data_IF_807891629718
#
_entry.id   IF_807891629718
#
_cell.length_a   1.000
_cell.length_b   1.000
_cell.length_c   1.000
_cell.angle_alpha   90.00
_cell.angle_beta   90.00
_cell.angle_gamma   90.00
#
_symmetry.space_group_name_H-M   'P 1'
#
loop_
_entity.id
_entity.type
_entity.pdbx_description
1 polymer ?
#
# COMPACT_ATOMS: atom_id res chain seq x y z
N UNK A 1 -5.51 20.93 14.82
CA UNK A 1 -5.45 21.39 13.96
C UNK A 1 -5.13 20.89 12.49
N UNK A 2 -5.84 20.23 11.32
CA UNK A 2 -5.36 19.45 10.23
C UNK A 2 -4.61 20.58 9.54
N UNK A 3 -3.32 20.60 9.17
CA UNK A 3 -2.34 21.46 7.87
C UNK A 3 -3.21 21.05 6.95
N UNK A 4 -3.03 22.20 5.91
CA UNK A 4 -3.18 21.78 4.88
C UNK A 4 -1.97 21.14 4.05
N UNK A 5 -0.71 21.24 4.74
CA UNK A 5 0.48 20.48 3.87
C UNK A 5 0.61 19.28 4.37
N UNK A 6 1.07 18.06 3.26
CA UNK A 6 1.28 17.44 3.46
C UNK A 6 1.92 16.50 4.28
N UNK A 7 1.37 15.50 5.39
CA UNK A 7 2.03 15.04 6.27
C UNK A 7 2.46 13.35 6.81
N UNK A 8 2.65 13.12 7.72
CA UNK A 8 2.79 11.96 8.37
C UNK A 8 2.64 11.58 9.43
N UNK A 9 1.12 10.77 9.46
CA UNK A 9 0.30 10.61 10.68
C UNK A 9 0.97 9.91 11.68
N UNK A 10 1.03 10.18 12.75
CA UNK A 10 1.52 9.34 14.26
C UNK A 10 -0.14 8.76 15.38
N UNK A 11 0.10 7.68 15.17
CA UNK A 11 -1.10 7.38 16.29
C UNK A 11 -0.49 5.96 17.46
N UNK A 12 -1.71 6.14 18.70
CA UNK A 12 -1.35 4.48 19.28
C UNK A 12 -1.70 3.50 18.28
N UNK A 13 -3.12 3.60 17.39
CA UNK A 13 -3.32 2.51 17.11
C UNK A 13 -4.27 3.25 15.88
N UNK A 14 -4.71 2.73 14.29
CA UNK A 14 -5.42 3.66 13.75
C UNK A 14 -6.65 2.76 13.52
N UNK A 15 -7.85 2.99 12.95
CA UNK A 15 -9.70 2.13 12.90
C UNK A 15 -9.20 2.18 11.39
N UNK A 16 -9.47 0.86 10.80
CA UNK A 16 -10.13 0.83 9.65
C UNK A 16 -11.27 1.98 9.34
N UNK A 17 -11.83 2.13 9.70
CA UNK A 17 -13.12 3.21 9.37
C UNK A 17 -12.19 4.98 9.08
N UNK A 18 -11.38 5.07 9.84
CA UNK A 18 -10.37 6.67 9.49
C UNK A 18 -9.39 6.27 8.75
N UNK A 19 -8.66 5.19 8.58
CA UNK A 19 -8.00 4.83 8.03
C UNK A 19 -8.49 4.98 5.94
N UNK A 20 -10.03 4.76 5.71
CA UNK A 20 -10.60 5.03 4.73
C UNK A 20 -10.85 6.75 4.70
N UNK A 21 -10.55 7.13 5.60
CA UNK A 21 -10.73 8.50 5.23
C UNK A 21 -9.75 9.27 5.12
N UNK A 22 -8.30 8.91 4.82
CA UNK A 22 -7.08 9.10 4.59
C UNK A 22 -7.14 9.67 2.92
N UNK A 23 -7.06 10.83 2.84
CA UNK A 23 -6.53 11.75 1.65
C UNK A 23 -5.14 11.52 1.37
N UNK A 24 -4.80 10.89 0.46
CA UNK A 24 -3.55 10.64 0.06
C UNK A 24 -2.99 11.91 -0.17
N UNK A 25 -3.34 12.46 -1.06
CA UNK A 25 -2.74 14.09 -1.36
C UNK A 25 -2.09 14.60 0.01
N UNK A 26 -2.86 14.42 1.50
CA UNK A 26 -2.29 15.11 2.57
C UNK A 26 -1.65 13.90 3.08
N UNK A 27 -1.97 12.68 3.31
CA UNK A 27 -1.37 12.13 4.08
C UNK A 27 -0.51 11.24 3.77
N UNK A 28 0.94 11.40 3.74
CA UNK A 28 2.23 10.49 2.79
C UNK A 28 2.58 9.17 3.81
N UNK A 29 2.00 8.95 5.00
CA UNK A 29 2.55 7.96 5.43
C UNK A 29 2.00 7.97 6.56
N UNK A 30 1.90 6.71 7.25
CA UNK A 30 1.59 6.83 8.89
C UNK A 30 2.51 5.86 9.71
N UNK A 31 2.38 5.91 10.88
CA UNK A 31 3.05 5.27 12.05
C UNK A 31 2.03 4.71 12.93
N UNK A 32 1.84 3.49 13.46
CA UNK A 32 1.66 3.12 14.78
C UNK A 32 2.25 2.86 15.88
N UNK A 33 1.78 2.79 17.22
CA UNK A 33 2.82 2.22 18.23
C UNK A 33 2.52 0.34 18.57
N UNK A 34 0.99 -0.03 17.84
CA UNK A 34 0.39 -1.10 17.93
C UNK A 34 -0.04 -1.81 16.71
N UNK A 35 -0.47 -2.64 16.69
CA UNK A 35 -0.55 -3.54 15.30
C UNK A 35 0.50 -4.58 15.12
N UNK A 36 -0.19 -4.96 14.04
CA UNK A 36 0.88 -6.05 13.33
C UNK A 36 0.45 -6.44 11.94
N UNK A 37 1.49 -7.04 10.90
CA UNK A 37 1.38 -6.94 9.49
C UNK A 37 -0.05 -7.32 9.08
N UNK A 38 -0.75 -7.93 9.53
CA UNK A 38 -1.99 -8.80 9.05
C UNK A 38 -2.89 -8.12 9.95
N UNK A 39 -2.92 -7.31 10.41
CA UNK A 39 -4.18 -6.22 10.97
C UNK A 39 -4.83 -5.25 9.65
N UNK A 40 -5.92 -4.82 9.82
CA UNK A 40 -7.10 -4.53 9.00
C UNK A 40 -6.34 -3.29 8.55
N UNK A 41 -5.35 -2.52 9.37
CA UNK A 41 -5.17 -1.06 9.07
C UNK A 41 -3.90 -1.37 8.02
N UNK A 42 -3.15 -2.65 8.42
CA UNK A 42 -1.97 -2.97 7.49
C UNK A 42 -1.84 -3.22 6.36
N UNK A 43 -3.11 -4.04 6.31
CA UNK A 43 -4.01 -4.50 4.42
C UNK A 43 -4.24 -2.97 3.79
N UNK A 44 -4.77 -2.24 4.79
CA UNK A 44 -5.70 -1.08 3.67
C UNK A 44 -4.14 -0.32 3.16
N UNK A 45 -3.16 -0.28 4.00
CA UNK A 45 -2.18 0.64 3.65
C UNK A 45 -1.98 0.07 2.30
N UNK A 46 -1.53 -1.23 2.43
CA UNK A 46 -0.91 -1.79 1.32
C UNK A 46 -1.78 -1.64 0.21
N UNK A 47 -3.42 -1.72 0.22
CA UNK A 47 -4.36 -1.89 -0.92
C UNK A 47 -4.19 -0.57 -1.49
N UNK A 48 -4.10 0.83 -0.36
CA UNK A 48 -4.27 2.26 -0.67
C UNK A 48 -2.77 2.96 -0.74
N UNK A 49 -1.71 1.97 -1.21
CA UNK A 49 -0.54 2.31 -1.14
C UNK A 49 0.27 3.04 -0.80
N UNK A 50 0.04 3.08 0.62
CA UNK A 50 0.33 4.40 1.98
C UNK A 50 1.72 3.80 2.24
N UNK A 51 2.45 4.37 2.21
CA UNK A 51 3.61 3.64 3.06
C UNK A 51 3.61 3.87 4.57
N UNK A 52 3.37 2.52 5.45
CA UNK A 52 3.41 2.42 6.58
C UNK A 52 4.73 1.94 7.44
N UNK A 53 4.21 2.43 8.83
CA UNK A 53 5.37 1.59 10.07
C UNK A 53 4.70 1.41 11.38
N UNK A 54 4.05 -0.15 11.38
CA UNK A 54 3.37 -0.57 12.56
C UNK A 54 4.06 -1.39 13.73
N UNK A 55 3.48 -0.85 14.81
CA UNK A 55 4.37 -1.92 16.16
C UNK A 55 5.00 -1.13 16.90
N UNK A 56 5.68 0.42 16.25
CA UNK A 56 6.83 0.69 16.77
C UNK A 56 6.50 0.87 18.62
N UNK A 57 5.91 0.16 19.10
CA UNK A 57 5.92 0.63 20.95
C UNK A 57 6.23 1.69 21.22
N UNK A 58 6.98 1.81 22.24
CA UNK A 58 7.51 3.19 23.11
C UNK A 58 8.36 3.57 22.30
N UNK A 59 9.17 3.13 21.23
CA UNK A 59 9.61 3.80 20.33
C UNK A 59 9.30 4.95 19.63
N UNK A 60 7.73 4.97 19.76
CA UNK A 60 6.75 6.03 18.93
C UNK A 60 6.82 7.33 20.15
N UNK A 61 7.67 8.71 20.10
CA UNK A 61 7.74 9.25 20.91
C UNK A 61 6.35 10.48 20.74
N UNK A 62 6.08 10.99 21.80
CA UNK A 62 5.71 12.44 21.43
C UNK A 62 6.19 13.84 20.90
N UNK A 63 7.64 13.97 21.12
CA UNK A 63 8.69 14.92 21.06
C UNK A 63 8.85 14.67 19.66
N UNK A 64 8.50 14.00 18.39
CA UNK A 64 8.77 13.66 17.57
C UNK A 64 7.51 14.55 16.18
N UNK A 65 6.14 15.01 17.31
CA UNK A 65 5.31 15.40 16.68
C UNK A 65 6.47 16.99 16.42
N UNK A 66 5.89 17.40 14.70
CA UNK A 66 6.26 18.72 13.87
C UNK A 66 7.73 18.07 13.34
N UNK A 67 8.64 17.11 13.50
CA UNK A 67 9.85 17.08 13.27
C UNK A 67 9.17 16.19 12.42
N UNK A 68 10.87 16.93 11.07
CA UNK A 68 10.57 16.06 9.40
C UNK A 68 11.32 14.45 9.95
N UNK A 69 10.24 13.33 8.99
CA UNK A 69 10.72 11.88 9.29
C UNK A 69 10.56 11.39 8.12
N UNK A 70 11.32 10.00 8.12
CA UNK A 70 11.32 9.62 6.92
C UNK A 70 10.69 8.41 7.01
N UNK A 71 9.76 7.92 6.25
CA UNK A 71 9.14 6.35 6.57
C UNK A 71 10.00 5.51 5.56
N UNK A 72 10.25 4.30 6.26
CA UNK A 72 10.82 3.22 5.44
C UNK A 72 9.63 1.47 5.50
N UNK A 73 9.02 2.01 4.61
CA UNK A 73 7.99 0.57 4.56
C UNK A 73 8.04 -0.57 4.30
N UNK A 74 9.76 -0.62 3.70
CA UNK A 74 10.22 -2.46 3.41
C UNK A 74 10.86 -2.88 4.35
N UNK A 75 11.82 -1.83 5.44
CA UNK A 75 12.64 -1.93 6.14
C UNK A 75 11.90 -2.08 7.58
N UNK A 76 10.43 -1.58 7.72
CA UNK A 76 10.33 -1.16 8.99
C UNK A 76 10.68 -0.07 10.03
N UNK A 77 11.46 1.13 9.01
CA UNK A 77 12.35 1.81 9.93
C UNK A 77 11.20 3.00 10.05
N UNK A 78 11.80 4.01 11.03
CA UNK A 78 11.62 5.71 10.34
C UNK A 78 12.88 5.91 11.34
N UNK A 79 13.26 7.26 10.35
CA UNK A 79 14.09 8.02 10.69
C UNK A 79 13.48 9.76 11.04
N UNK A 80 13.70 9.75 11.70
CA UNK A 80 13.74 11.46 12.80
C UNK A 80 14.78 12.25 12.57
N UNK A 81 14.12 13.38 12.18
CA UNK A 81 15.59 14.56 11.77
C UNK A 81 16.45 14.09 10.92
N UNK A 82 16.36 13.38 10.07
CA UNK A 82 17.74 12.77 9.46
C UNK A 82 18.55 13.47 8.59
N UNK A 83 20.01 13.30 8.91
CA UNK A 83 20.48 14.26 8.28
C UNK A 83 20.34 14.35 6.37
N UNK A 84 21.49 15.17 6.31
CA UNK A 84 21.49 15.07 4.57
C UNK A 84 21.88 13.79 4.09
N UNK A 85 22.95 13.11 3.99
CA UNK A 85 22.92 11.75 3.98
C UNK A 85 22.42 10.87 3.76
N UNK A 86 21.47 10.74 4.87
CA UNK A 86 20.60 9.49 5.04
C UNK A 86 18.98 10.32 4.37
N UNK A 87 18.68 11.48 4.39
CA UNK A 87 18.27 11.88 3.25
C UNK A 87 18.17 11.82 1.34
N UNK A 88 19.51 11.86 1.11
CA UNK A 88 19.58 11.75 -0.48
C UNK A 88 19.58 9.92 -0.51
N UNK A 89 20.46 9.32 0.40
CA UNK A 89 19.92 8.09 0.05
C UNK A 89 18.84 7.35 0.07
N UNK A 90 17.72 7.76 0.99
CA UNK A 90 16.42 7.57 0.86
C UNK A 90 15.28 8.19 -0.65
N UNK A 91 16.13 9.32 -0.96
CA UNK A 91 15.48 10.02 -2.22
C UNK A 91 16.06 8.92 -3.12
N UNK A 92 17.37 8.87 -3.33
CA UNK A 92 17.79 7.63 -4.40
C UNK A 92 17.00 6.32 -4.65
N UNK A 93 16.85 5.77 -3.08
CA UNK A 93 16.40 4.47 -2.80
C UNK A 93 14.61 4.40 -3.74
N UNK A 94 14.14 5.97 -3.10
CA UNK A 94 12.45 6.03 -3.95
C UNK A 94 12.26 6.04 -5.66
N UNK A 95 13.82 6.97 -6.15
CA UNK A 95 13.94 7.29 -7.31
C UNK A 95 13.90 5.57 -8.02
N UNK A 96 14.62 5.05 -7.25
CA UNK A 96 14.83 4.13 -8.06
C UNK A 96 13.80 2.84 -8.38
N UNK A 97 13.18 2.73 -7.19
CA UNK A 97 11.90 2.79 -6.35
C UNK A 97 10.47 2.81 -7.90
N UNK A 98 10.61 3.83 -7.62
CA UNK A 98 9.60 4.53 -8.58
C UNK A 98 10.04 4.26 -10.19
N UNK A 99 11.52 4.28 -10.72
CA UNK A 99 11.66 3.85 -12.34
C UNK A 99 11.67 2.40 -12.19
N UNK A 100 11.97 1.39 -11.15
CA UNK A 100 11.08 0.24 -11.22
C UNK A 100 9.91 0.15 -11.64
N UNK A 101 8.77 0.73 -10.74
CA UNK A 101 7.29 0.61 -11.04
C UNK A 101 7.23 0.83 -12.19
N UNK A 102 7.74 2.14 -12.74
CA UNK A 102 7.45 2.85 -14.21
C UNK A 102 7.71 1.76 -15.30
N UNK A 103 8.72 0.59 -15.31
CA UNK A 103 9.41 -0.23 -15.87
C UNK A 103 8.32 -1.62 -15.91
N UNK A 104 7.70 -1.66 -14.58
CA UNK A 104 6.87 -2.78 -14.74
C UNK A 104 5.68 -2.56 -15.34
N UNK A 105 5.11 -1.13 -15.15
CA UNK A 105 3.90 -0.78 -16.47
C UNK A 105 4.50 -0.93 -17.50
N UNK A 106 5.34 -0.46 -17.98
CA UNK A 106 5.40 -0.87 -19.95
C UNK A 106 5.51 -2.15 -19.62
N UNK A 107 5.49 -2.98 -19.40
CA UNK A 107 5.28 -4.74 -19.52
C UNK A 107 3.20 -4.86 -19.90
N UNK A 108 2.64 -4.06 -19.59
CA UNK A 108 1.49 -3.97 -19.75
C UNK A 108 0.80 -4.22 -21.24
N UNK A 109 0.22 -4.88 -21.55
CA UNK A 109 -0.09 -5.23 -23.04
C UNK A 109 0.61 -5.94 -23.72
N UNK A 110 1.83 -6.60 -23.10
CA UNK A 110 2.70 -8.12 -23.95
C UNK A 110 2.52 -9.16 -22.99
N UNK A 111 2.60 -10.23 -24.06
CA UNK A 111 2.06 -11.43 -23.74
C UNK A 111 3.00 -12.29 -22.80
N UNK A 112 2.65 -12.67 -22.09
CA UNK A 112 3.28 -13.52 -21.02
C UNK A 112 3.58 -15.05 -21.70
N UNK A 113 5.22 -14.78 -22.22
CA UNK A 113 5.84 -15.89 -22.75
C UNK A 113 7.09 -16.52 -21.79
N UNK A 114 7.40 -17.54 -21.34
CA UNK A 114 8.46 -18.06 -20.51
C UNK A 114 9.97 -18.12 -21.91
N UNK A 115 10.87 -17.90 -21.10
CA UNK A 115 11.53 -18.10 -22.17
C UNK A 115 12.20 -19.47 -23.27
N UNK A 116 11.42 -20.54 -23.16
CA UNK A 116 11.41 -21.41 -24.11
C UNK A 116 9.93 -21.48 -24.76
N UNK A 117 8.82 -20.07 -24.71
CA UNK A 117 8.27 -19.75 -25.41
C UNK A 117 6.83 -20.24 -25.17
N UNK A 118 7.03 -20.69 -23.67
CA UNK A 118 5.16 -21.38 -23.65
C UNK A 118 4.42 -19.68 -22.81
N UNK A 119 2.94 -19.74 -23.72
CA UNK A 119 2.06 -18.51 -22.80
C UNK A 119 1.83 -19.05 -21.63
N UNK A 120 1.47 -18.45 -20.68
CA UNK A 120 1.32 -18.21 -19.43
C UNK A 120 0.28 -17.28 -19.48
N UNK A 121 -0.94 -17.89 -18.47
CA UNK A 121 -2.03 -16.75 -18.14
C UNK A 121 -2.02 -16.72 -16.91
N UNK A 122 -1.86 -15.53 -16.59
CA UNK A 122 -1.37 -14.66 -15.24
C UNK A 122 -2.77 -13.68 -14.70
N UNK A 123 -3.69 -14.94 -13.91
CA UNK A 123 -4.87 -14.59 -13.26
C UNK A 123 -4.29 -13.79 -12.03
N UNK A 124 -5.41 -12.63 -11.11
CA UNK A 124 -5.72 -12.06 -10.39
C UNK A 124 -6.16 -12.56 -9.36
N UNK A 125 -6.14 -12.35 -7.69
CA UNK A 125 -6.66 -12.98 -6.48
C UNK A 125 -7.60 -11.18 -6.74
N UNK A 126 -8.94 -11.77 -6.48
CA UNK A 126 -9.89 -10.73 -5.76
C UNK A 126 -10.78 -10.93 -4.41
N UNK A 127 -10.37 -10.24 -3.55
CA UNK A 127 -11.07 -10.29 -1.90
C UNK A 127 -11.82 -9.47 -1.86
N UNK A 128 -11.85 -8.23 -2.65
CA UNK A 128 -12.97 -7.16 -2.37
C UNK A 128 -13.39 -6.61 -3.48
N UNK A 129 -14.44 -5.63 -3.39
CA UNK A 129 -15.19 -5.31 -4.90
C UNK A 129 -13.52 -4.13 -5.44
N UNK A 130 -13.23 -3.51 -4.35
CA UNK A 130 -12.22 -2.62 -4.86
C UNK A 130 -10.97 -3.19 -5.22
N UNK A 131 -10.73 -4.32 -5.24
CA UNK A 131 -9.88 -5.00 -6.01
C UNK A 131 -9.94 -5.27 -7.42
N UNK A 132 -10.86 -5.46 -7.96
CA UNK A 132 -11.58 -5.47 -9.41
C UNK A 132 -10.87 -4.44 -10.00
N UNK A 133 -10.92 -2.74 -9.72
CA UNK A 133 -10.25 -1.68 -10.64
C UNK A 133 -8.91 -1.82 -10.24
N UNK A 134 -8.25 -2.73 -9.11
CA UNK A 134 -6.59 -2.72 -8.98
C UNK A 134 -6.24 -3.94 -10.42
N UNK A 135 -7.06 -4.75 -10.48
CA UNK A 135 -6.94 -5.75 -11.45
C UNK A 135 -7.47 -5.52 -12.77
N UNK A 136 -8.25 -4.40 -13.15
CA UNK A 136 -8.08 -3.66 -14.98
C UNK A 136 -7.14 -3.22 -14.78
N UNK A 137 -6.70 -2.70 -13.73
CA UNK A 137 -5.77 -1.54 -13.87
C UNK A 137 -4.17 -2.20 -14.18
N UNK A 138 -4.21 -3.78 -13.72
CA UNK A 138 -2.87 -4.21 -13.58
C UNK A 138 -2.84 -5.36 -14.91
N UNK A 139 -3.73 -5.03 -16.04
CA UNK A 139 -3.65 -6.26 -17.35
C UNK A 139 -3.30 -7.56 -17.01
N UNK A 140 -4.52 -7.98 -15.69
CA UNK A 140 -4.47 -9.81 -15.36
C UNK A 140 -4.91 -10.02 -16.52
N UNK A 141 -5.04 -11.24 -17.10
CA UNK A 141 -5.22 -12.42 -17.63
C UNK A 141 -7.11 -12.87 -17.62
N UNK A 142 -6.79 -12.48 -15.93
CA UNK A 142 -8.57 -13.61 -15.87
C UNK A 142 -8.82 -13.24 -14.16
N UNK A 143 -9.44 -13.57 -13.61
CA UNK A 143 -9.55 -13.52 -12.35
C UNK A 143 -9.22 -15.28 -11.67
N UNK A 144 -8.29 -15.75 -10.89
CA UNK A 144 -8.53 -16.86 -10.91
C UNK A 144 -8.47 -17.17 -9.23
N UNK A 145 -9.12 -16.34 -8.77
CA UNK A 145 -9.67 -16.68 -7.36
C UNK A 145 -10.28 -15.33 -7.00
N UNK A 146 -11.50 -15.84 -6.66
CA UNK A 146 -12.76 -14.55 -5.75
C UNK A 146 -12.29 -15.48 -4.30
N UNK A 147 -12.92 -14.62 -3.65
CA UNK A 147 -12.76 -14.62 -1.94
C UNK A 147 -14.66 -14.83 -1.74
N UNK A 148 -14.59 -15.77 -0.58
CA UNK A 148 -16.11 -16.16 -0.97
C UNK A 148 -16.94 -14.82 -0.14
N UNK A 149 -16.64 -14.22 0.30
CA UNK A 149 -17.76 -13.14 0.87
C UNK A 149 -17.88 -12.24 -0.85
N UNK A 150 -17.44 -12.40 -2.00
CA UNK A 150 -17.84 -11.82 -3.05
C UNK A 150 -18.45 -12.42 -4.05
N UNK A 151 -19.91 -12.06 -3.73
CA UNK A 151 -21.84 -12.53 -3.96
C UNK A 151 -21.77 -11.78 -4.77
N UNK A 152 -21.80 -11.67 -6.32
CA UNK A 152 -22.49 -10.68 -7.09
C UNK A 152 -23.84 -10.73 -7.02
N UNK A 153 -24.60 -10.52 -6.21
CA UNK A 153 -25.70 -11.01 -6.47
C UNK A 153 -26.87 -9.66 -7.66
N UNK A 154 -26.99 -10.37 -8.96
CA UNK A 154 -27.15 -9.34 -9.88
C UNK A 154 -28.92 -10.35 -9.74
N UNK A 155 -30.04 -10.15 -8.50
CA UNK A 155 -31.36 -9.93 -8.35
C UNK A 155 -31.99 -10.49 -8.82
N UNK A 156 -32.24 -11.69 -8.91
CA UNK A 156 -33.62 -12.87 -9.18
C UNK A 156 -33.26 -13.99 -8.71
N UNK A 157 -31.82 -14.52 -8.57
CA UNK A 157 -31.92 -16.26 -8.32
C UNK A 157 -30.74 -16.46 -7.79
N UNK A 158 -30.43 -17.15 -6.57
CA UNK A 158 -29.13 -17.83 -6.23
C UNK A 158 -29.26 -19.00 -6.88
N UNK A 159 -27.86 -19.11 -6.96
CA UNK A 159 -27.42 -20.31 -7.94
C UNK A 159 -27.46 -21.29 -7.06
N UNK A 160 -28.20 -22.51 -7.61
CA UNK A 160 -28.26 -23.81 -6.72
C UNK A 160 -27.72 -24.66 -6.69
#
# INVERSE_FOLDING_TARGET
MLTDEPFVMAARDIYPSEALQFDKAKVLGFVTMYGTINSHTAVLARTKGIPAVIGLGESLKEEYDGKTIIIDGYEGKIYIEPDYATLTKMRERKDANLRHVRNLERLKGKENITQSGQKIDICANVGTREDIENVLRSDAGGIGYSGANFCIWNGSKLPS
#
